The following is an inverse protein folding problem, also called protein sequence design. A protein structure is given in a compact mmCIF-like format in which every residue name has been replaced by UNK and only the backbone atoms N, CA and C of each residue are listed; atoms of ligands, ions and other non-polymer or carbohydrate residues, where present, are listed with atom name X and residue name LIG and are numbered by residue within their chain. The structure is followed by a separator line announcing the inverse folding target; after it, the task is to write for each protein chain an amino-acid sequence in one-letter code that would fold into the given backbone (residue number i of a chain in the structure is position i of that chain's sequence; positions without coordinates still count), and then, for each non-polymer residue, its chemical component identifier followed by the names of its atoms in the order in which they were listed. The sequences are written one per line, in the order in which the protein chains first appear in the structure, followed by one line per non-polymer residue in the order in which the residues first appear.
data_IF_978556853933
#
_entry.id   IF_978556853933
#
_cell.length_a   1.000
_cell.length_b   1.000
_cell.length_c   1.000
_cell.angle_alpha   90.00
_cell.angle_beta   90.00
_cell.angle_gamma   90.00
#
_symmetry.space_group_name_H-M   'P 1'
#
loop_
_entity.id
_entity.type
_entity.pdbx_description
1 polymer ?
#
# COMPACT_ATOMS: atom_id res chain seq x y z
N UNK A 1 -5.72 7.72 11.12
CA UNK A 1 -5.40 8.06 9.72
C UNK A 1 -5.88 7.26 8.40
N UNK A 2 -5.70 6.04 8.28
CA UNK A 2 -6.41 5.21 7.30
C UNK A 2 -7.91 5.10 7.58
N UNK A 3 -8.89 5.28 7.75
CA UNK A 3 -10.51 6.17 8.04
C UNK A 3 -10.62 7.36 7.21
N UNK A 4 -9.84 8.57 7.45
CA UNK A 4 -9.81 9.55 7.42
C UNK A 4 -9.27 9.96 6.02
N UNK A 5 -8.31 9.19 5.19
CA UNK A 5 -7.53 8.90 3.70
C UNK A 5 -8.81 8.02 3.14
N UNK A 6 -9.59 7.34 3.60
CA UNK A 6 -10.72 6.71 2.86
C UNK A 6 -11.63 7.66 2.57
N UNK A 7 -12.39 8.41 3.45
CA UNK A 7 -12.92 9.58 3.02
C UNK A 7 -12.66 10.43 2.03
N UNK A 8 -11.16 11.22 2.14
CA UNK A 8 -10.56 11.89 1.14
C UNK A 8 -10.54 11.22 -0.42
N UNK A 9 -10.39 9.59 -0.46
CA UNK A 9 -10.52 9.64 -1.50
C UNK A 9 -11.60 9.07 -2.13
N UNK A 10 -12.74 9.08 -1.24
CA UNK A 10 -14.06 9.26 -1.72
C UNK A 10 -14.55 10.37 -2.47
N UNK A 11 -13.77 11.17 -2.45
CA UNK A 11 -14.23 12.35 -3.01
C UNK A 11 -13.43 12.36 -4.28
N UNK A 12 -11.98 12.08 -4.18
CA UNK A 12 -11.07 11.90 -5.38
C UNK A 12 -11.74 11.11 -6.29
N UNK A 13 -12.52 10.12 -5.76
CA UNK A 13 -13.31 8.80 -6.91
C UNK A 13 -15.24 9.27 -7.17
N UNK A 14 -15.45 10.60 -6.45
CA UNK A 14 -16.66 10.12 -6.57
C UNK A 14 -17.16 10.57 -8.12
N UNK A 15 -18.33 10.16 -8.20
CA UNK A 15 -19.16 9.80 -9.46
C UNK A 15 -20.50 10.80 -9.39
N UNK A 16 -20.55 11.40 -10.48
CA UNK A 16 -22.14 11.87 -10.75
C UNK A 16 -22.58 11.28 -11.94
N UNK A 17 -23.69 11.36 -12.23
CA UNK A 17 -24.11 10.72 -14.03
C UNK A 17 -23.62 12.12 -15.19
N UNK A 18 -23.68 11.62 -16.12
CA UNK A 18 -23.60 12.95 -17.06
C UNK A 18 -24.45 13.52 -17.18
N UNK A 19 -23.94 15.17 -17.09
CA UNK A 19 -24.87 15.84 -17.23
C UNK A 19 -24.69 16.99 -15.76
N UNK A 20 -24.53 16.55 -14.86
CA UNK A 20 -24.32 16.96 -13.44
C UNK A 20 -23.45 17.30 -13.36
N UNK A 21 -23.05 18.84 -12.48
CA UNK A 21 -21.51 19.20 -11.90
C UNK A 21 -20.43 17.93 -10.86
N UNK A 22 -19.82 17.79 -11.96
CA UNK A 22 -18.78 16.48 -11.12
C UNK A 22 -18.23 17.28 -9.80
N UNK A 23 -18.29 16.65 -8.75
CA UNK A 23 -17.63 16.86 -7.89
C UNK A 23 -15.99 16.13 -7.18
N UNK A 24 -16.18 14.81 -8.09
CA UNK A 24 -14.83 14.26 -7.77
C UNK A 24 -13.70 14.44 -8.92
N UNK A 25 -12.43 14.13 -8.16
CA UNK A 25 -11.64 15.29 -9.01
C UNK A 25 -10.70 14.70 -10.24
N UNK A 26 -11.30 13.18 -10.62
CA UNK A 26 -10.77 12.42 -11.21
C UNK A 26 -11.67 12.46 -12.39
N UNK A 27 -13.66 13.16 -12.35
CA UNK A 27 -14.13 12.77 -13.36
C UNK A 27 -14.43 14.23 -13.58
N UNK A 28 -13.65 15.48 -12.75
CA UNK A 28 -13.81 16.80 -13.44
C UNK A 28 -12.86 16.51 -14.06
N UNK A 29 -11.77 16.19 -13.72
CA UNK A 29 -10.58 16.14 -15.08
C UNK A 29 -11.00 15.17 -15.96
N UNK A 30 -11.45 13.80 -15.63
CA UNK A 30 -11.77 13.42 -17.76
C UNK A 30 -12.99 14.53 -17.71
N UNK A 31 -14.15 14.92 -17.44
CA UNK A 31 -14.61 15.85 -18.05
C UNK A 31 -14.09 16.78 -19.09
N UNK A 32 -13.36 17.83 -18.30
CA UNK A 32 -12.31 18.60 -19.20
C UNK A 32 -11.86 17.95 -20.37
N UNK A 33 -11.31 16.69 -20.75
CA UNK A 33 -11.22 16.36 -22.17
C UNK A 33 -12.05 15.67 -22.60
N UNK A 34 -13.66 16.38 -22.45
CA UNK A 34 -14.53 16.15 -23.09
C UNK A 34 -14.93 14.69 -23.20
N UNK A 35 -14.74 13.84 -22.18
CA UNK A 35 -15.21 12.48 -22.23
C UNK A 35 -15.68 11.86 -21.29
N UNK A 36 -16.86 11.19 -20.69
CA UNK A 36 -18.03 11.15 -20.04
C UNK A 36 -17.39 10.62 -18.51
N UNK A 37 -17.96 11.27 -17.36
CA UNK A 37 -17.82 10.55 -16.38
C UNK A 37 -17.81 9.18 -15.63
N UNK A 38 -16.68 8.61 -15.06
CA UNK A 38 -16.80 7.33 -15.13
C UNK A 38 -17.24 6.65 -13.74
N UNK A 39 -17.89 5.82 -13.07
CA UNK A 39 -17.45 4.91 -11.62
C UNK A 39 -16.81 4.47 -11.54
N UNK A 40 -15.61 4.49 -10.65
CA UNK A 40 -14.33 3.53 -10.98
C UNK A 40 -14.40 2.81 -10.49
N UNK A 41 -14.96 2.08 -9.05
CA UNK A 41 -15.05 1.27 -8.47
C UNK A 41 -16.16 -0.04 -8.97
N UNK A 42 -17.29 0.41 -9.97
CA UNK A 42 -17.88 -0.68 -10.74
C UNK A 42 -17.14 -1.10 -12.15
N UNK A 43 -15.84 -0.48 -12.13
CA UNK A 43 -15.46 -0.72 -13.69
C UNK A 43 -14.74 -2.19 -13.59
N UNK A 44 -15.11 -3.46 -13.35
CA UNK A 44 -14.33 -4.80 -13.57
C UNK A 44 -13.54 -5.03 -14.88
N UNK A 45 -12.33 -5.15 -14.82
CA UNK A 45 -11.44 -5.30 -13.65
C UNK A 45 -11.00 -4.35 -13.16
N UNK A 46 -10.78 -3.15 -13.23
CA UNK A 46 -9.87 -2.17 -12.92
C UNK A 46 -10.17 -1.32 -11.73
N UNK A 47 -11.23 -1.78 -10.94
CA UNK A 47 -11.75 -1.03 -10.00
C UNK A 47 -10.57 -1.35 -8.92
N UNK A 48 -10.05 -2.76 -9.01
CA UNK A 48 -8.95 -3.17 -7.99
C UNK A 48 -7.79 -2.34 -7.82
N UNK A 49 -7.26 -2.07 -9.15
CA UNK A 49 -6.38 -0.81 -9.20
C UNK A 49 -6.55 0.58 -8.62
N UNK A 50 -7.60 1.07 -8.68
CA UNK A 50 -8.14 2.45 -8.12
C UNK A 50 -7.54 1.89 -6.66
N UNK A 51 -8.23 1.30 -5.90
CA UNK A 51 -7.54 0.59 -4.53
C UNK A 51 -6.30 0.69 -4.22
N UNK A 52 -5.70 -0.21 -4.87
CA UNK A 52 -4.53 -0.42 -4.59
C UNK A 52 -3.41 1.07 -4.79
N UNK A 53 -4.14 2.01 -6.10
CA UNK A 53 -3.22 3.23 -6.12
C UNK A 53 -3.45 3.87 -4.48
N UNK A 54 -4.47 3.99 -3.76
CA UNK A 54 -4.84 4.65 -2.40
C UNK A 54 -3.65 3.69 -1.52
N UNK A 55 -3.60 2.76 -2.01
CA UNK A 55 -2.75 1.50 -0.85
C UNK A 55 -1.23 1.94 -0.93
N UNK A 56 -1.24 2.33 -2.21
CA UNK A 56 0.12 2.76 -2.39
C UNK A 56 0.67 4.49 -2.18
N UNK A 57 -0.32 5.30 -2.60
CA UNK A 57 -0.23 6.02 -1.91
C UNK A 57 0.20 6.73 -0.38
N UNK A 58 -0.38 5.62 0.39
CA UNK A 58 -0.58 5.60 1.49
C UNK A 58 0.94 5.28 2.51
N UNK A 59 1.12 4.10 1.55
CA UNK A 59 2.47 3.78 1.74
C UNK A 59 3.96 3.98 1.44
N UNK A 60 3.88 4.97 0.50
CA UNK A 60 4.71 5.85 -0.35
C UNK A 60 5.20 6.76 0.61
N UNK A 61 4.47 7.46 1.70
CA UNK A 61 4.42 8.42 2.71
C UNK A 61 5.38 7.70 3.89
N UNK A 62 4.76 6.68 4.28
CA UNK A 62 5.47 6.13 5.10
C UNK A 62 7.04 5.16 4.96
N UNK A 63 7.11 4.66 3.28
CA UNK A 63 8.59 4.36 3.34
C UNK A 63 9.56 5.44 3.28
N UNK A 64 8.87 6.57 2.60
CA UNK A 64 9.95 7.51 2.14
C UNK A 64 10.22 8.43 3.07
N UNK A 65 9.67 8.46 4.48
CA UNK A 65 10.30 8.80 5.98
C UNK A 65 11.69 7.81 6.45
N UNK A 66 11.11 6.44 6.39
CA UNK A 66 11.93 5.45 7.09
C UNK A 66 12.95 5.59 6.35
N UNK A 67 13.02 5.27 4.74
CA UNK A 67 14.00 5.60 3.38
C UNK A 67 14.64 6.77 3.69
N UNK A 68 14.55 7.81 3.53
CA UNK A 68 15.33 9.11 3.77
C UNK A 68 15.91 9.28 5.32
N UNK A 69 15.35 8.47 6.26
CA UNK A 69 16.37 8.41 7.40
C UNK A 69 17.03 7.36 7.44
N UNK A 70 17.21 6.34 6.98
CA UNK A 70 18.31 5.66 6.50
C UNK A 70 18.78 5.90 5.84
N UNK A 71 19.05 6.51 4.45
CA UNK A 71 19.63 7.49 3.45
C UNK A 71 20.98 8.44 4.59
N UNK A 72 20.30 9.23 4.99
CA UNK A 72 20.93 10.20 5.83
C UNK A 72 22.27 9.84 6.74
N UNK A 73 21.74 8.16 7.54
CA UNK A 73 22.77 7.87 7.73
C UNK A 73 24.09 6.78 7.39
N UNK A 74 24.16 7.39 5.65
CA UNK A 74 24.72 6.89 5.32
C UNK A 74 26.34 8.07 5.10
N UNK A 75 27.73 7.76 5.44
CA UNK A 75 28.53 8.58 5.86
C UNK A 75 29.15 8.81 4.42
N UNK A 76 29.02 10.48 4.86
CA UNK A 76 30.06 11.42 3.28
C UNK A 76 31.18 10.39 2.64
N UNK A 77 32.23 10.30 3.58
CA UNK A 77 33.16 9.95 3.33
C UNK A 77 32.96 8.46 2.70
N UNK A 78 31.98 7.61 2.70
CA UNK A 78 32.14 5.94 1.86
C UNK A 78 31.45 7.01 0.71
N UNK A 79 30.22 7.89 0.37
CA UNK A 79 30.14 7.83 -1.24
C UNK A 79 31.35 8.75 -2.01
N UNK A 80 31.94 9.92 -0.92
CA UNK A 80 33.25 10.48 -1.54
C UNK A 80 34.44 9.74 -1.89
N UNK A 81 34.65 8.62 -1.14
CA UNK A 81 35.77 7.84 -1.77
C UNK A 81 35.23 6.88 -2.94
N UNK A 82 34.10 6.34 -3.23
CA UNK A 82 33.29 5.89 -4.44
C UNK A 82 33.68 7.07 -5.52
N UNK A 83 33.59 8.09 -5.26
CA UNK A 83 33.78 9.18 -6.26
C UNK A 83 35.60 9.58 -6.88
N UNK A 84 36.21 9.63 -6.03
CA UNK A 84 37.51 9.20 -6.42
C UNK A 84 38.31 8.13 -6.90
N UNK A 85 37.12 6.96 -6.62
CA UNK A 85 37.96 5.77 -7.43
C UNK A 85 36.84 5.90 -8.69
N UNK A 86 36.41 6.96 -9.29
CA UNK A 86 35.96 7.13 -10.58
C UNK A 86 34.26 6.63 -10.66
N UNK A 87 34.08 6.24 -9.60
CA UNK A 87 32.27 5.41 -9.73
C UNK A 87 31.15 6.88 -9.79
N UNK A 88 30.20 6.58 -10.99
CA UNK A 88 29.57 7.07 -11.28
C UNK A 88 27.91 7.24 -10.51
N UNK A 89 27.28 8.01 -10.02
CA UNK A 89 26.57 8.19 -9.27
C UNK A 89 25.64 6.81 -9.20
N UNK A 90 24.70 6.16 -10.18
CA UNK A 90 24.18 4.76 -10.48
C UNK A 90 24.72 3.91 -9.97
N UNK A 91 26.23 4.16 -10.17
CA UNK A 91 27.24 2.65 -9.51
C UNK A 91 26.99 2.92 -8.24
N UNK A 92 27.71 4.54 -7.57
CA UNK A 92 27.23 4.57 -5.99
C UNK A 92 25.76 3.65 -5.26
N UNK A 93 24.88 4.60 -6.16
CA UNK A 93 23.32 3.55 -5.37
C UNK A 93 23.22 2.61 -5.27
N UNK A 94 23.94 2.05 -6.41
CA UNK A 94 24.05 0.40 -6.40
C UNK A 94 24.60 -0.57 -5.70
N UNK A 95 26.13 0.01 -5.70
CA UNK A 95 26.72 -0.44 -5.10
C UNK A 95 27.30 -0.25 -3.45
N UNK A 96 27.21 1.04 -2.69
CA UNK A 96 27.04 1.56 -1.98
C UNK A 96 26.11 1.75 -1.23
N UNK A 97 24.98 2.71 -1.67
CA UNK A 97 23.84 2.82 -0.92
C UNK A 97 22.92 2.18 -0.75
N UNK A 98 22.67 1.12 -1.85
CA UNK A 98 21.56 0.07 -1.78
C UNK A 98 22.13 -0.73 -0.79
N UNK A 99 23.34 -1.43 -0.82
CA UNK A 99 23.56 -2.26 0.51
C UNK A 99 23.78 -1.83 1.31
N UNK A 100 24.23 -0.74 1.90
CA UNK A 100 24.33 -0.06 3.21
C UNK A 100 22.70 -0.19 3.52
N UNK A 101 21.73 0.35 3.45
CA UNK A 101 20.39 0.90 3.80
C UNK A 101 19.33 -0.48 3.35
N UNK A 102 20.23 -1.75 2.79
CA UNK A 102 19.20 -2.89 2.79
C UNK A 102 18.53 -3.66 3.76
N UNK A 103 18.89 -3.94 5.25
CA UNK A 103 18.21 -3.95 6.40
C UNK A 103 16.65 -3.00 6.27
N UNK A 104 17.17 -1.80 6.51
CA UNK A 104 16.07 -1.13 6.38
C UNK A 104 14.73 -0.97 5.04
N UNK A 105 15.74 -1.35 3.84
CA UNK A 105 14.58 -1.30 2.69
C UNK A 105 14.01 -3.09 2.90
N UNK A 106 14.66 -3.70 3.23
CA UNK A 106 13.92 -5.34 4.19
C UNK A 106 12.55 -4.84 4.95
N UNK A 107 13.04 -4.13 5.73
CA UNK A 107 11.98 -3.72 7.13
C UNK A 107 10.88 -3.37 6.63
N UNK A 108 10.94 -1.82 5.97
CA UNK A 108 9.72 -1.65 5.15
C UNK A 108 9.23 -2.09 4.15
N UNK A 109 9.81 -2.80 3.21
CA UNK A 109 9.04 -3.74 2.66
C UNK A 109 8.22 -5.24 3.02
N UNK A 110 8.75 -5.92 3.98
CA UNK A 110 7.84 -6.56 4.52
C UNK A 110 6.61 -6.00 5.53
N UNK A 111 6.77 -4.90 6.41
CA UNK A 111 5.92 -3.94 7.24
C UNK A 111 5.00 -3.99 6.34
N UNK A 112 5.34 -3.15 4.61
CA UNK A 112 4.05 -3.41 3.75
C UNK A 112 3.45 -4.14 3.23
N UNK A 113 3.77 -5.43 3.10
CA UNK A 113 3.33 -6.92 2.45
C UNK A 113 2.51 -7.07 4.15
N UNK A 114 3.07 -6.89 5.07
CA UNK A 114 1.95 -7.45 5.98
C UNK A 114 0.88 -6.48 6.23
N UNK A 115 0.73 -5.00 6.39
CA UNK A 115 -0.06 -4.08 5.84
C UNK A 115 -0.98 -4.84 4.72
N UNK A 116 -0.70 -4.58 3.63
CA UNK A 116 -0.99 -5.44 2.28
C UNK A 116 -1.68 -6.40 2.72
N UNK A 117 -1.63 -8.14 3.53
CA UNK A 117 -2.51 -8.68 3.49
C UNK A 117 -3.13 -9.06 4.66
N UNK A 118 -3.22 -7.72 5.39
CA UNK A 118 -4.62 -7.37 6.50
C UNK A 118 -5.11 -6.42 6.29
N UNK A 119 -5.19 -5.86 4.84
CA UNK A 119 -5.84 -4.69 4.48
C UNK A 119 -7.40 -4.53 5.03
N UNK A 120 -7.78 -3.97 4.91
CA UNK A 120 -9.60 -3.97 5.33
C UNK A 120 -10.23 -2.81 5.53
N UNK A 121 -9.07 -1.38 6.14
CA UNK A 121 -10.15 -0.21 6.02
C UNK A 121 -10.42 0.67 4.65
N UNK A 122 -9.15 0.27 3.42
CA UNK A 122 -9.75 1.01 2.47
C UNK A 122 -10.69 0.39 1.47
N UNK A 123 -10.50 -0.80 1.42
CA UNK A 123 -11.94 -1.80 0.71
C UNK A 123 -13.47 -1.53 1.69
N UNK A 124 -13.51 -1.73 2.87
CA UNK A 124 -14.46 -1.25 3.81
C UNK A 124 -15.19 -0.26 3.83
N UNK A 125 -14.40 0.93 3.54
CA UNK A 125 -14.41 2.74 3.34
C UNK A 125 -14.86 2.92 1.81
N UNK A 126 -14.04 2.31 0.64
CA UNK A 126 -14.43 2.45 -0.31
C UNK A 126 -15.32 2.23 -1.05
N UNK A 127 -15.96 0.61 -0.75
CA UNK A 127 -16.29 -0.53 -1.96
C UNK A 127 -17.15 -1.28 -1.19
N UNK A 128 -17.17 -1.78 0.22
CA UNK A 128 -17.25 -2.43 1.25
C UNK A 128 -17.31 -3.51 0.91
N UNK A 129 -16.22 -4.19 0.05
CA UNK A 129 -16.46 -5.52 -0.80
C UNK A 129 -17.19 -5.65 -1.85
N UNK A 130 -17.56 -4.70 -2.44
CA UNK A 130 -18.85 -4.72 -3.35
C UNK A 130 -18.18 -4.80 -4.93
N UNK A 131 -18.46 -5.08 -5.77
CA UNK A 131 -18.11 -5.09 -6.88
C UNK A 131 -16.87 -5.73 -7.35
N UNK A 132 -16.27 -7.07 -6.42
CA UNK A 132 -15.42 -8.07 -6.01
C UNK A 132 -13.82 -7.88 -5.97
N UNK A 133 -14.17 -6.78 -5.13
CA UNK A 133 -13.22 -6.02 -4.59
C UNK A 133 -12.82 -6.78 -3.22
N UNK A 134 -13.75 -7.43 -2.33
CA UNK A 134 -13.95 -8.22 -1.09
C UNK A 134 -12.49 -8.91 -0.78
N UNK A 135 -12.04 -8.72 0.04
CA UNK A 135 -10.63 -9.21 0.99
C UNK A 135 -11.13 -10.25 2.04
N UNK A 136 -10.02 -10.74 2.27
CA UNK A 136 -9.77 -11.78 3.22
C UNK A 136 -10.06 -11.20 4.83
N UNK A 137 -9.40 -9.69 4.97
CA UNK A 137 -10.32 -9.19 6.06
C UNK A 137 -11.41 -8.46 6.07
N UNK A 138 -12.21 -8.23 5.20
CA UNK A 138 -13.40 -7.91 5.18
C UNK A 138 -14.29 -8.76 5.19
N UNK A 139 -14.20 -10.37 4.89
CA UNK A 139 -14.92 -10.99 4.51
C UNK A 139 -14.53 -11.79 5.88
N UNK A 140 -13.67 -12.00 6.82
CA UNK A 140 -13.07 -12.55 8.18
C UNK A 140 -14.73 -11.42 8.88
N UNK A 141 -14.11 -9.95 9.01
CA UNK A 141 -15.18 -9.25 9.27
C UNK A 141 -17.08 -9.28 9.13
N UNK A 142 -16.78 -9.51 8.07
CA UNK A 142 -18.60 -9.81 7.34
C UNK A 142 -19.39 -11.12 8.71
N UNK A 143 -18.22 -12.08 8.66
CA UNK A 143 -18.55 -13.24 9.12
C UNK A 143 -18.81 -13.36 10.63
N UNK A 144 -18.13 -12.46 10.90
CA UNK A 144 -17.91 -12.62 12.56
C UNK A 144 -18.72 -11.41 13.10
N UNK A 145 -19.02 -10.13 12.63
CA UNK A 145 -19.83 -9.42 13.24
C UNK A 145 -21.20 -8.90 12.28
N UNK A 146 -21.41 -9.23 11.48
CA UNK A 146 -22.51 -9.27 10.50
C UNK A 146 -23.86 -10.06 10.17
N UNK A 147 -22.62 -11.88 10.27
CA UNK A 147 -23.50 -12.81 10.14
C UNK A 147 -23.53 -13.77 11.24
N UNK A 148 -22.82 -13.14 12.10
CA UNK A 148 -22.67 -13.79 13.25
C UNK A 148 -22.77 -15.26 13.21
N UNK A 149 -21.46 -15.51 12.32
CA UNK A 149 -21.12 -16.86 11.85
C UNK A 149 -19.51 -17.10 12.51
N UNK A 150 -19.59 -16.98 14.00
CA UNK A 150 -17.97 -16.78 14.67
C UNK A 150 -16.94 -17.91 14.16
N UNK A 151 -17.57 -19.40 13.99
CA UNK A 151 -16.50 -20.15 13.90
C UNK A 151 -15.74 -19.98 12.19
N UNK A 152 -16.72 -19.45 11.31
CA UNK A 152 -16.61 -18.92 10.02
C UNK A 152 -15.61 -18.02 10.28
N UNK A 153 -15.73 -17.10 11.08
CA UNK A 153 -15.25 -15.30 11.34
C UNK A 153 -13.65 -16.12 12.15
N UNK A 154 -13.36 -17.07 12.81
CA UNK A 154 -12.26 -17.13 13.56
C UNK A 154 -11.13 -18.34 12.84
N UNK A 155 -12.31 -19.35 11.79
CA UNK A 155 -11.31 -19.88 10.93
C UNK A 155 -10.23 -19.04 9.59
N UNK A 156 -11.33 -18.35 9.39
CA UNK A 156 -10.33 -17.42 7.81
C UNK A 156 -9.72 -16.39 9.39
N UNK A 157 -9.79 -15.54 10.28
CA UNK A 157 -8.69 -14.78 11.14
C UNK A 157 -7.21 -15.68 11.33
N UNK A 158 -7.63 -16.92 11.59
CA UNK A 158 -6.40 -17.81 11.89
C UNK A 158 -5.60 -18.10 10.18
N UNK A 159 -6.56 -18.46 9.44
CA UNK A 159 -5.70 -18.48 8.01
C UNK A 159 -4.97 -17.14 7.42
N UNK A 160 -5.52 -15.84 7.88
CA UNK A 160 -4.53 -14.48 8.24
C UNK A 160 -3.52 -14.57 8.63
N UNK A 161 -3.43 -15.32 10.08
CA UNK A 161 -2.18 -15.28 10.87
C UNK A 161 -1.14 -16.00 10.40
N UNK A 162 -1.99 -17.44 9.38
CA UNK A 162 -0.54 -18.20 8.67
C UNK A 162 -0.19 -17.63 7.37
N UNK A 163 -0.88 -16.91 6.70
CA UNK A 163 -0.45 -16.17 6.11
C UNK A 163 0.89 -15.03 6.26
N UNK A 164 0.50 -14.23 7.76
CA UNK A 164 1.62 -13.72 8.05
C UNK A 164 2.64 -14.54 8.51
N UNK A 165 2.58 -15.47 9.12
CA UNK A 165 3.86 -15.97 9.62
C UNK A 165 5.39 -16.45 8.74
N UNK A 166 5.34 -16.82 7.74
CA UNK A 166 6.65 -16.65 6.75
C UNK A 166 7.15 -15.36 6.45
N UNK A 167 6.38 -14.62 6.44
CA UNK A 167 7.03 -13.05 6.05
C UNK A 167 7.45 -12.52 7.52
N UNK A 168 7.03 -12.46 8.54
CA UNK A 168 7.90 -12.52 9.88
C UNK A 168 8.79 -12.82 10.01
N UNK A 169 8.83 -14.63 9.51
CA UNK A 169 9.90 -15.58 9.89
C UNK A 169 11.50 -14.74 9.16
N UNK A 170 10.81 -14.93 7.64
CA UNK A 170 11.95 -14.02 6.89
C UNK A 170 12.42 -12.78 7.32
N UNK A 171 11.67 -11.60 8.14
CA UNK A 171 12.11 -10.68 8.46
C UNK A 171 13.06 -11.18 9.92
N UNK A 172 12.51 -11.58 10.44
CA UNK A 172 13.09 -11.91 12.03
C UNK A 172 14.60 -12.96 11.34
N UNK A 173 14.58 -13.55 10.65
CA UNK A 173 16.18 -14.54 9.96
C UNK A 173 16.48 -13.21 9.38
N UNK A 174 16.27 -11.97 8.79
CA UNK A 174 17.40 -11.18 8.12
C UNK A 174 17.96 -10.18 9.50
N UNK A 175 17.27 -10.04 10.00
CA UNK A 175 17.94 -9.29 11.47
C UNK A 175 18.99 -10.30 12.12
N UNK A 176 18.93 -11.26 12.48
CA UNK A 176 19.68 -12.50 13.46
C UNK A 176 20.93 -12.91 12.71
N UNK A 177 21.06 -12.20 11.28
CA UNK A 177 22.30 -12.27 10.08
C UNK A 177 23.44 -11.57 10.90
N UNK A 178 23.10 -10.42 11.85
CA UNK A 178 23.71 -9.42 11.47
C UNK A 178 24.22 -9.09 13.01
N UNK A 179 24.14 -9.94 14.08
CA UNK A 179 24.94 -9.92 15.32
C UNK A 179 26.08 -11.27 15.19
#
# INVERSE_FOLDING_TARGET
ALPISGVIWRFVYAYKPAGEDQIGLLNALVSLFGKDPQAWFTLRPWNNIFLIVILIWLQTGYAMVIISAALKGVPDSIIEAGRIDGAGEMRIIRSIIVPYIFSTLVTVSTTIIIISLKIFDIVFTMTNGNYGTEVIASMQYKQMFRFYHYGRGSAIAIVLVIAVIPVMWYNLRQFGKRE
#
